data_IF_773045264907
#
_entry.id   IF_773045264907
#
_cell.length_a   1.000
_cell.length_b   1.000
_cell.length_c   1.000
_cell.angle_alpha   90.00
_cell.angle_beta   90.00
_cell.angle_gamma   90.00
#
_symmetry.space_group_name_H-M   'P 1'
#
loop_
_entity.id
_entity.type
_entity.pdbx_description
1 polymer ?
#
# COMPACT_ATOMS: atom_id res chain seq x y z
N UNK A 1 37.16 8.30 -7.87
CA UNK A 1 37.44 9.01 -9.17
C UNK A 1 35.56 8.82 -9.29
N UNK A 2 34.94 7.56 -8.80
CA UNK A 2 33.24 8.10 -9.36
C UNK A 2 32.23 8.87 -9.00
N UNK A 3 32.72 9.58 -7.84
CA UNK A 3 31.78 10.46 -7.36
C UNK A 3 31.44 12.23 -8.05
N UNK A 4 32.61 12.29 -9.21
CA UNK A 4 32.49 13.71 -9.93
C UNK A 4 32.08 13.62 -11.63
N UNK A 5 31.74 12.34 -11.68
CA UNK A 5 31.29 12.27 -13.19
C UNK A 5 29.62 11.77 -12.86
N UNK A 6 29.22 11.54 -11.73
CA UNK A 6 27.40 11.78 -11.33
C UNK A 6 27.00 12.44 -11.45
N UNK A 7 27.40 13.77 -11.13
CA UNK A 7 26.32 14.60 -10.99
C UNK A 7 26.23 15.41 -12.70
N UNK A 8 27.50 15.25 -13.24
CA UNK A 8 27.39 15.44 -15.24
C UNK A 8 26.35 14.52 -15.57
N UNK A 9 26.33 12.92 -15.49
CA UNK A 9 25.78 12.38 -16.04
C UNK A 9 23.89 12.36 -15.58
N UNK A 10 23.71 12.80 -14.14
CA UNK A 10 22.50 13.48 -13.99
C UNK A 10 22.25 14.65 -14.52
N UNK A 11 22.65 15.46 -14.62
CA UNK A 11 22.52 16.88 -15.03
C UNK A 11 22.25 16.55 -16.72
N UNK A 12 23.00 15.61 -17.39
CA UNK A 12 22.29 15.80 -18.91
C UNK A 12 21.29 14.52 -18.71
N UNK A 13 21.18 13.68 -18.32
CA UNK A 13 19.86 12.86 -18.23
C UNK A 13 18.79 13.88 -17.70
N UNK A 14 18.73 14.86 -17.48
CA UNK A 14 17.55 15.98 -16.43
C UNK A 14 17.38 16.54 -17.56
N UNK A 15 18.56 16.93 -18.59
CA UNK A 15 18.15 17.72 -20.16
C UNK A 15 17.58 17.57 -20.90
N UNK A 16 18.07 16.02 -21.38
CA UNK A 16 17.73 15.01 -22.15
C UNK A 16 15.99 14.70 -21.91
N UNK A 17 15.39 14.86 -20.84
CA UNK A 17 14.20 14.19 -20.58
C UNK A 17 13.07 15.52 -19.70
N UNK A 18 14.31 16.82 -20.11
CA UNK A 18 13.48 17.70 -19.68
C UNK A 18 11.83 18.20 -19.47
N UNK A 19 11.62 18.26 -20.50
CA UNK A 19 9.58 18.29 -21.07
C UNK A 19 9.14 17.16 -20.18
N UNK A 20 9.50 15.52 -20.52
CA UNK A 20 8.90 14.66 -19.80
C UNK A 20 8.89 14.79 -18.20
N UNK A 21 10.31 15.28 -17.63
CA UNK A 21 10.06 15.28 -16.02
C UNK A 21 9.23 16.36 -15.43
N UNK A 22 9.00 17.14 -16.79
CA UNK A 22 8.51 18.92 -15.94
C UNK A 22 6.78 18.13 -16.40
N UNK A 23 6.27 17.38 -17.17
CA UNK A 23 5.01 17.19 -17.64
C UNK A 23 5.00 16.04 -15.99
N UNK A 24 5.64 14.99 -15.54
CA UNK A 24 5.53 14.24 -14.26
C UNK A 24 5.11 14.64 -13.07
N UNK A 25 6.34 16.03 -13.14
CA UNK A 25 6.15 16.80 -11.69
C UNK A 25 5.04 17.53 -12.05
N UNK A 26 4.38 18.46 -12.75
CA UNK A 26 2.81 18.77 -12.95
C UNK A 26 1.98 18.26 -12.21
N UNK A 27 2.11 16.85 -12.14
CA UNK A 27 1.00 15.66 -11.23
C UNK A 27 1.35 15.66 -9.67
N UNK A 28 0.46 15.44 -9.13
CA UNK A 28 0.78 14.93 -7.28
C UNK A 28 1.29 13.79 -7.60
N UNK A 29 1.98 13.02 -6.77
CA UNK A 29 3.18 12.30 -6.87
C UNK A 29 2.03 10.87 -6.22
N UNK A 30 1.43 9.62 -7.20
CA UNK A 30 0.40 8.66 -7.11
C UNK A 30 1.82 7.65 -6.19
N UNK A 31 0.76 7.71 -4.70
CA UNK A 31 1.70 6.52 -3.80
C UNK A 31 0.94 5.27 -3.46
N UNK A 32 1.41 4.42 -4.57
CA UNK A 32 0.53 2.97 -3.87
C UNK A 32 1.70 2.06 -2.64
N UNK A 33 1.50 2.75 -1.61
CA UNK A 33 2.19 1.77 -0.42
C UNK A 33 1.62 0.50 -0.09
N UNK A 34 1.83 -0.28 -0.79
CA UNK A 34 1.09 -1.57 -0.21
C UNK A 34 1.34 -2.03 1.36
N UNK A 35 2.53 -1.68 1.74
CA UNK A 35 3.06 -1.79 3.43
C UNK A 35 2.02 -1.15 4.45
N UNK A 36 1.30 -0.43 4.08
CA UNK A 36 -0.16 0.28 4.61
C UNK A 36 -0.97 -0.55 5.13
N UNK A 37 -1.11 -1.83 4.14
CA UNK A 37 -2.09 -2.84 4.34
C UNK A 37 -1.75 -3.07 5.63
N UNK A 38 -0.43 -3.41 6.40
CA UNK A 38 -0.15 -4.27 7.36
C UNK A 38 -1.34 -3.41 8.86
N UNK A 39 -1.28 -2.37 8.55
CA UNK A 39 -2.31 -1.58 9.75
C UNK A 39 -3.54 -1.85 9.27
N UNK A 40 -3.91 -2.02 7.80
CA UNK A 40 -5.34 -2.57 7.96
C UNK A 40 -5.87 -3.45 8.34
N UNK A 41 -4.87 -5.04 8.29
CA UNK A 41 -5.16 -6.04 8.19
C UNK A 41 -4.96 -6.53 10.09
N UNK A 42 -4.16 -5.85 10.28
CA UNK A 42 -4.08 -5.77 12.01
C UNK A 42 -5.49 -4.87 12.46
N UNK A 43 -5.97 -3.53 12.17
CA UNK A 43 -7.09 -2.83 12.52
C UNK A 43 -8.27 -3.61 12.14
N UNK A 44 -8.86 -4.42 10.76
CA UNK A 44 -9.61 -5.40 10.39
C UNK A 44 -9.78 -6.03 11.61
N UNK A 45 -8.72 -7.24 12.10
CA UNK A 45 -8.90 -8.21 13.35
C UNK A 45 -9.24 -7.53 14.67
N UNK A 46 -8.67 -6.67 15.03
CA UNK A 46 -9.03 -6.04 16.30
C UNK A 46 -10.43 -5.58 16.12
N UNK A 47 -10.99 -4.88 15.16
CA UNK A 47 -12.52 -4.76 15.03
C UNK A 47 -13.51 -5.59 15.24
N UNK A 48 -13.21 -6.85 14.31
CA UNK A 48 -13.71 -7.95 13.91
C UNK A 48 -14.21 -8.71 16.07
N UNK A 49 -12.69 -8.85 16.76
CA UNK A 49 -12.39 -8.95 18.06
C UNK A 49 -13.70 -8.21 18.67
N UNK A 50 -13.56 -7.00 18.36
CA UNK A 50 -14.08 -6.43 19.53
C UNK A 50 -15.51 -5.76 19.21
N UNK A 51 -16.44 -5.90 18.31
CA UNK A 51 -17.26 -5.76 17.55
C UNK A 51 -18.11 -6.94 16.99
N UNK A 52 -17.44 -8.09 16.57
CA UNK A 52 -17.97 -8.72 16.07
C UNK A 52 -18.76 -8.81 14.59
N UNK A 53 -18.42 -7.48 14.08
CA UNK A 53 -19.04 -6.88 13.08
C UNK A 53 -17.85 -7.46 11.39
N UNK A 54 -18.40 -7.67 10.36
CA UNK A 54 -18.25 -7.91 9.30
C UNK A 54 -17.57 -6.52 8.50
N UNK A 55 -16.68 -6.19 7.65
CA UNK A 55 -16.50 -4.90 7.81
C UNK A 55 -16.78 -4.35 5.83
N UNK A 56 -16.85 -3.30 6.03
CA UNK A 56 -16.67 -2.11 4.54
C UNK A 56 -15.35 -1.65 4.41
N UNK A 57 -15.11 -0.96 3.38
CA UNK A 57 -13.42 -0.36 3.52
C UNK A 57 -13.93 0.71 2.07
N UNK A 58 -13.49 1.83 2.81
CA UNK A 58 -13.76 2.91 1.66
C UNK A 58 -12.58 3.93 1.85
N UNK A 59 -11.96 3.70 0.95
CA UNK A 59 -10.46 4.70 0.50
C UNK A 59 -10.70 6.22 -0.45
N UNK A 60 -10.09 7.20 0.43
CA UNK A 60 -10.17 8.43 -0.04
C UNK A 60 -8.52 8.67 -0.87
N UNK A 61 -8.57 8.93 -2.07
CA UNK A 61 -7.26 8.37 -2.59
C UNK A 61 -6.43 7.46 -3.04
N UNK A 62 -7.34 6.55 -3.39
CA UNK A 62 -7.18 5.41 -3.34
C UNK A 62 -6.35 5.23 -4.41
N UNK A 63 -5.92 6.03 -5.64
CA UNK A 63 -4.63 5.87 -7.10
C UNK A 63 -5.20 4.53 -7.71
N UNK A 64 -4.47 3.21 -7.65
CA UNK A 64 -4.82 1.97 -8.04
C UNK A 64 -5.58 1.06 -7.23
N UNK A 65 -5.93 1.23 -6.13
CA UNK A 65 -6.68 0.83 -5.31
C UNK A 65 -6.25 -0.88 -4.40
N UNK A 66 -4.96 -0.67 -4.51
CA UNK A 66 -4.09 -1.98 -3.86
C UNK A 66 -4.30 -1.89 -2.24
N UNK A 67 -4.57 -1.06 -1.44
CA UNK A 67 -4.92 -1.15 -0.16
C UNK A 67 -6.33 -1.41 -0.27
N UNK A 68 -7.54 -1.45 -1.22
CA UNK A 68 -8.70 -1.88 -0.73
C UNK A 68 -8.69 -3.48 -1.05
N UNK A 69 -7.98 -3.90 -1.57
CA UNK A 69 -7.31 -5.65 -1.32
C UNK A 69 -6.48 -6.22 -0.05
N UNK A 70 -6.69 -5.62 0.93
CA UNK A 70 -5.71 -6.04 1.97
C UNK A 70 -6.00 -7.23 2.66
N UNK A 71 -6.83 -7.82 2.28
CA UNK A 71 -7.53 -8.95 3.12
C UNK A 71 -6.87 -10.01 1.76
N UNK A 72 -6.21 -9.97 0.88
CA UNK A 72 -5.82 -10.92 -0.35
C UNK A 72 -4.58 -10.57 0.45
N UNK A 73 -3.73 -10.30 1.04
CA UNK A 73 -2.57 -10.16 1.52
C UNK A 73 -2.48 -10.58 2.81
N UNK A 74 -0.83 -11.32 2.72
CA UNK A 74 -0.57 -11.92 4.33
C UNK A 74 0.22 -11.08 5.26
N UNK A 75 -0.09 -10.67 6.09
CA UNK A 75 0.77 -10.44 7.34
C UNK A 75 1.14 -11.19 8.00
N UNK A 76 2.70 -11.37 8.01
CA UNK A 76 3.89 -12.32 8.92
C UNK A 76 4.21 -11.67 10.04
N UNK A 77 3.15 -11.62 10.92
CA UNK A 77 3.32 -11.45 12.50
C UNK A 77 2.90 -12.80 13.50
N UNK A 78 3.79 -12.84 14.03
CA UNK A 78 3.22 -14.43 15.08
C UNK A 78 2.91 -15.31 14.00
N UNK A 79 1.75 -16.11 14.45
CA UNK A 79 1.06 -17.05 13.26
C UNK A 79 0.83 -16.64 11.93
N UNK A 80 0.43 -15.26 11.88
CA UNK A 80 0.36 -14.77 10.35
C UNK A 80 -0.89 -14.57 10.48
N UNK A 81 -1.75 -13.71 9.55
CA UNK A 81 -3.10 -12.86 8.97
C UNK A 81 -3.16 -13.11 7.68
N UNK A 82 -4.26 -13.95 7.64
CA UNK A 82 -4.83 -13.23 6.09
C UNK A 82 -4.14 -15.01 4.85
N UNK A 83 -4.40 -14.94 4.05
CA UNK A 83 -4.02 -16.08 3.33
C UNK A 83 -2.66 -16.23 3.28
N UNK A 84 -2.24 -17.36 3.90
CA UNK A 84 -0.61 -18.02 4.04
C UNK A 84 0.10 -17.83 2.67
N UNK A 85 -0.72 -18.28 1.56
CA UNK A 85 -0.36 -18.31 0.41
C UNK A 85 -0.42 -17.22 -0.61
N UNK A 86 -0.51 -15.77 -0.04
CA UNK A 86 -0.56 -14.78 -0.63
C UNK A 86 0.74 -14.44 -1.23
N UNK A 87 0.79 -13.64 -2.53
CA UNK A 87 2.04 -13.33 -3.64
C UNK A 87 2.65 -11.98 -2.65
N UNK A 88 1.05 -11.05 -1.72
CA UNK A 88 1.51 -10.32 -0.74
C UNK A 88 2.10 -10.37 0.36
N UNK A 89 3.31 -10.64 0.48
CA UNK A 89 3.46 -10.89 2.46
C UNK A 89 4.63 -9.33 2.74
N UNK A 90 3.61 -9.51 3.91
CA UNK A 90 4.06 -7.82 4.89
C UNK A 90 5.13 -8.40 5.80
N UNK A 91 5.82 -8.20 6.39
CA UNK A 91 6.87 -8.01 7.33
C UNK A 91 7.45 -6.56 8.26
N UNK A 92 6.12 -6.19 8.86
CA UNK A 92 6.46 -5.19 9.45
C UNK A 92 7.32 -5.23 10.50
N UNK A 93 7.78 -4.24 10.90
CA UNK A 93 8.25 -4.05 12.38
C UNK A 93 7.81 -3.75 13.37
N UNK A 94 7.02 -4.66 14.25
CA UNK A 94 6.13 -4.33 15.01
C UNK A 94 6.25 -4.16 16.48
N UNK A 95 5.83 -3.09 17.46
CA UNK A 95 5.80 -2.96 18.54
C UNK A 95 4.41 -3.06 19.21
N UNK A 96 4.41 -3.83 20.89
CA UNK A 96 3.48 -3.92 21.47
C UNK A 96 2.56 -5.32 21.35
N UNK A 97 1.67 -5.13 21.77
CA UNK A 97 1.01 -6.73 21.71
C UNK A 97 0.40 -6.95 20.30
N UNK A 98 0.30 -7.81 19.71
CA UNK A 98 -0.19 -8.52 18.46
C UNK A 98 -1.81 -8.31 18.45
N UNK A 99 -2.26 -8.04 17.57
CA UNK A 99 -3.66 -7.79 17.01
C UNK A 99 -4.13 -9.22 17.56
N UNK A 100 -5.59 -9.45 17.53
CA UNK A 100 -6.68 -10.66 18.27
C UNK A 100 -6.48 -11.45 16.76
N UNK A 101 -6.10 -12.54 16.96
CA UNK A 101 -6.73 -13.43 15.78
C UNK A 101 -8.03 -13.84 15.19
N UNK A 102 -8.98 -12.67 14.76
CA UNK A 102 -10.40 -12.73 14.62
C UNK A 102 -10.58 -12.60 13.02
N UNK A 103 -10.73 -13.69 12.43
CA UNK A 103 -11.16 -13.79 10.98
C UNK A 103 -12.52 -12.60 10.21
N UNK A 104 -12.41 -11.73 9.53
CA UNK A 104 -13.39 -11.23 9.22
C UNK A 104 -13.14 -11.20 7.58
N UNK A 105 -14.79 -10.92 7.36
CA UNK A 105 -15.21 -10.79 5.97
C UNK A 105 -15.42 -9.70 5.29
N UNK A 106 -14.13 -9.30 4.55
CA UNK A 106 -14.36 -7.55 3.76
C UNK A 106 -15.67 -7.83 2.80
N UNK A 107 -16.98 -7.32 3.16
CA UNK A 107 -18.20 -7.19 2.38
C UNK A 107 -17.66 -6.63 0.84
N UNK A 108 -17.05 -5.30 1.15
CA UNK A 108 -17.24 -4.69 -0.22
C UNK A 108 -15.95 -3.56 -0.17
N UNK A 109 -15.31 -2.75 -0.62
CA UNK A 109 -14.20 -2.28 -0.66
C UNK A 109 -14.66 -1.65 -1.79
N UNK A 110 -14.37 0.13 -1.80
CA UNK A 110 -14.80 1.24 -2.63
C UNK A 110 -14.08 2.24 -2.79
N UNK A 111 -13.31 2.90 -3.43
CA UNK A 111 -12.42 4.00 -3.72
C UNK A 111 -12.65 5.24 -4.00
N UNK A 112 -12.34 5.98 -4.60
CA UNK A 112 -12.21 7.27 -4.91
C UNK A 112 -10.79 8.05 -5.27
N UNK A 113 -10.52 8.53 -6.46
CA UNK A 113 -9.01 9.22 -6.29
C UNK A 113 -9.03 10.62 -7.68
N UNK A 114 -9.04 11.60 -7.53
CA UNK A 114 -8.98 12.32 -8.40
C UNK A 114 -8.02 12.36 -9.82
N UNK A 115 -7.38 11.16 -9.94
CA UNK A 115 -6.87 10.89 -11.26
C UNK A 115 -6.63 9.27 -10.78
N UNK A 116 -7.40 8.50 -10.62
CA UNK A 116 -7.44 6.93 -10.67
C UNK A 116 -6.72 6.13 -11.30
N UNK A 117 -5.56 5.51 -11.35
CA UNK A 117 -4.83 4.44 -11.64
C UNK A 117 -5.92 3.12 -12.25
N UNK A 118 -6.00 3.07 -13.92
CA UNK A 118 -6.77 1.84 -13.79
C UNK A 118 -5.33 0.84 -14.58
N UNK A 119 -5.30 -0.78 -13.77
CA UNK A 119 -4.24 -1.18 -14.24
C UNK A 119 -5.00 -2.20 -14.97
N UNK A 120 -6.28 -2.49 -15.82
CA UNK A 120 -7.11 -2.87 -16.53
C UNK A 120 -6.45 -3.21 -17.85
#
# INVERSE_FOLDING_TARGET
>A
MADAELPKLLRAVLQRHDAELAAFIANAPQTNEVRRAAGLIATAHWLKAHTGCDLIASELGASAGLNLIFDRFHLALGDGYGPPNSPVQLSPKWQGSLPPAAPYLLRDAQGCDLAPLDLR
#
